data_IF_569612343509
#
_entry.id   IF_569612343509
#
_cell.length_a   1.000
_cell.length_b   1.000
_cell.length_c   1.000
_cell.angle_alpha   90.00
_cell.angle_beta   90.00
_cell.angle_gamma   90.00
#
_symmetry.space_group_name_H-M   'P 1'
#
loop_
_entity.id
_entity.type
_entity.pdbx_description
1 polymer ?
#
# COMPACT_ATOMS: atom_id res chain seq x y z
N UNK A 1 -15.66 -25.46 -41.88
CA UNK A 1 -15.18 -24.44 -41.60
C UNK A 1 -14.49 -23.90 -40.42
N UNK A 2 -13.81 -24.30 -39.89
CA UNK A 2 -12.77 -24.03 -38.54
C UNK A 2 -12.73 -22.48 -38.08
N UNK A 3 -13.48 -22.40 -37.44
CA UNK A 3 -13.11 -20.64 -37.02
C UNK A 3 -11.69 -20.28 -36.15
N UNK A 4 -10.71 -20.35 -36.93
CA UNK A 4 -8.99 -20.47 -36.02
C UNK A 4 -9.10 -19.50 -35.09
N UNK A 5 -9.91 -18.07 -35.37
CA UNK A 5 -9.50 -17.64 -34.62
C UNK A 5 -9.92 -17.38 -33.31
N UNK A 6 -11.04 -18.68 -33.06
CA UNK A 6 -11.76 -18.39 -31.35
C UNK A 6 -11.02 -19.10 -30.75
N UNK A 7 -10.11 -20.39 -30.74
CA UNK A 7 -9.03 -20.59 -30.20
C UNK A 7 -7.96 -19.90 -30.20
N UNK A 8 -7.37 -18.78 -30.64
CA UNK A 8 -6.14 -18.22 -30.24
C UNK A 8 -7.04 -16.80 -29.68
N UNK A 9 -8.03 -16.48 -29.69
CA UNK A 9 -8.75 -15.78 -28.89
C UNK A 9 -8.92 -16.43 -27.45
N UNK A 10 -9.50 -17.67 -27.50
CA UNK A 10 -9.39 -18.49 -25.78
C UNK A 10 -8.38 -18.29 -25.28
N UNK A 11 -7.12 -18.55 -25.86
CA UNK A 11 -5.50 -18.36 -25.34
C UNK A 11 -5.23 -17.17 -25.09
N UNK A 12 -5.58 -16.36 -25.40
CA UNK A 12 -5.33 -14.88 -24.58
C UNK A 12 -5.96 -14.44 -23.74
N UNK A 13 -7.54 -14.98 -23.83
CA UNK A 13 -8.68 -14.39 -22.68
C UNK A 13 -7.82 -15.72 -21.25
N UNK A 14 -7.30 -16.80 -21.18
CA UNK A 14 -6.82 -17.52 -20.73
C UNK A 14 -5.57 -17.00 -20.11
N UNK A 15 -4.66 -16.35 -20.86
CA UNK A 15 -3.72 -15.70 -20.45
C UNK A 15 -3.83 -14.37 -19.84
N UNK A 16 -4.63 -13.73 -19.94
CA UNK A 16 -5.33 -12.57 -18.63
C UNK A 16 -6.13 -12.89 -18.11
N UNK A 17 -6.82 -14.11 -17.71
CA UNK A 17 -7.36 -14.65 -16.29
C UNK A 17 -6.17 -15.07 -15.87
N UNK A 18 -4.91 -15.56 -15.97
CA UNK A 18 -4.28 -15.64 -14.79
C UNK A 18 -2.56 -14.88 -14.65
N UNK A 19 -3.00 -13.72 -15.91
CA UNK A 19 -1.24 -12.74 -15.54
C UNK A 19 -2.19 -11.78 -14.88
N UNK A 20 -3.53 -11.50 -15.35
CA UNK A 20 -4.12 -10.01 -14.71
C UNK A 20 -4.19 -9.76 -13.02
N UNK A 21 -4.67 -10.97 -12.81
CA UNK A 21 -4.81 -11.16 -11.05
C UNK A 21 -2.90 -11.07 -10.63
N UNK A 22 -1.83 -11.80 -10.90
CA UNK A 22 -0.67 -11.51 -10.72
C UNK A 22 -0.48 -10.25 -10.49
N UNK A 23 -0.27 -9.61 -11.68
CA UNK A 23 -0.22 -8.01 -12.10
C UNK A 23 -0.38 -7.70 -11.27
N UNK A 24 -2.17 -7.63 -10.74
CA UNK A 24 -2.98 -6.66 -9.79
C UNK A 24 -2.14 -6.42 -8.85
N UNK A 25 -2.21 -7.88 -8.20
CA UNK A 25 -1.09 -8.35 -6.88
C UNK A 25 -0.15 -7.95 -6.74
N UNK A 26 1.12 -7.74 -7.64
CA UNK A 26 2.67 -7.69 -8.12
C UNK A 26 2.68 -5.51 -8.04
N UNK A 27 1.67 -5.06 -8.16
CA UNK A 27 0.80 -3.79 -8.20
C UNK A 27 0.86 -3.45 -7.36
N UNK A 28 -0.18 -3.66 -6.50
CA UNK A 28 -0.81 -3.20 -4.89
C UNK A 28 0.50 -3.70 -3.98
N UNK A 29 1.39 -4.61 -3.69
CA UNK A 29 2.97 -4.75 -3.42
C UNK A 29 3.83 -3.43 -3.58
N UNK A 30 3.83 -3.48 -4.78
CA UNK A 30 4.89 -2.15 -4.90
C UNK A 30 4.36 -0.69 -4.48
N UNK A 31 2.73 -0.67 -4.22
CA UNK A 31 1.99 0.64 -4.01
C UNK A 31 2.28 0.73 -2.46
N UNK A 32 2.44 -0.64 -2.02
CA UNK A 32 2.48 -0.89 -0.50
C UNK A 32 3.78 -0.09 0.15
N UNK A 33 4.83 -1.01 -0.56
CA UNK A 33 6.06 -0.85 -0.16
C UNK A 33 6.43 0.85 -0.37
N UNK A 34 6.14 1.33 -1.47
CA UNK A 34 6.20 2.64 -1.42
C UNK A 34 5.22 3.77 -0.63
N UNK A 35 3.98 3.47 -0.02
CA UNK A 35 3.49 3.53 1.08
C UNK A 35 4.30 3.65 2.44
N UNK A 36 5.08 2.30 2.64
CA UNK A 36 5.73 2.20 3.89
C UNK A 36 6.98 2.85 3.54
N UNK A 37 7.63 2.96 3.03
CA UNK A 37 8.86 4.20 2.44
C UNK A 37 8.13 5.82 2.78
N UNK A 38 6.93 6.37 1.91
CA UNK A 38 6.38 7.83 2.12
C UNK A 38 6.53 7.99 4.03
N UNK A 39 6.05 6.67 4.74
CA UNK A 39 5.26 6.89 5.86
C UNK A 39 6.72 6.77 7.24
N UNK A 40 7.58 6.19 6.49
CA UNK A 40 9.27 6.00 7.50
C UNK A 40 9.69 7.67 7.03
N UNK A 41 9.62 8.31 6.06
CA UNK A 41 10.38 9.47 5.93
C UNK A 41 9.81 10.35 6.27
N UNK A 42 8.17 10.70 6.40
CA UNK A 42 7.35 11.31 7.43
C UNK A 42 7.64 11.28 9.07
N UNK A 43 8.02 10.02 9.58
CA UNK A 43 8.26 9.52 10.97
C UNK A 43 8.98 10.15 11.59
N UNK A 44 9.10 11.20 12.30
CA UNK A 44 9.54 11.80 13.16
C UNK A 44 11.20 10.94 13.86
N UNK A 45 12.02 11.45 13.98
CA UNK A 45 12.97 10.45 14.72
C UNK A 45 13.76 10.99 15.68
N UNK A 46 13.96 9.93 16.54
CA UNK A 46 14.65 10.00 17.81
C UNK A 46 15.17 8.96 18.15
N UNK A 47 15.02 7.44 18.45
CA UNK A 47 15.83 6.89 18.30
C UNK A 47 15.63 5.93 17.03
N UNK A 48 14.90 6.22 16.28
CA UNK A 48 14.70 5.49 14.91
C UNK A 48 13.84 3.91 15.29
N UNK A 49 13.20 3.99 16.84
CA UNK A 49 12.08 2.80 16.78
C UNK A 49 10.95 2.76 15.84
N UNK A 50 10.47 3.95 16.00
CA UNK A 50 9.12 3.64 15.22
C UNK A 50 8.88 3.86 13.64
N UNK A 51 9.84 4.54 13.50
CA UNK A 51 10.57 4.33 11.76
C UNK A 51 10.73 3.36 11.40
N UNK A 52 11.62 2.38 12.08
CA UNK A 52 11.83 0.85 11.66
C UNK A 52 10.42 -0.01 11.65
N UNK A 53 10.18 0.25 12.75
CA UNK A 53 8.72 -0.54 12.92
C UNK A 53 7.16 -0.55 12.10
N UNK A 54 7.31 0.47 10.83
CA UNK A 54 6.87 0.38 9.98
C UNK A 54 6.95 -1.01 8.71
N UNK A 55 5.65 -1.77 8.59
CA UNK A 55 6.32 -3.01 7.85
C UNK A 55 4.84 -3.17 6.87
N UNK A 56 4.98 -3.79 6.25
CA UNK A 56 3.57 -3.98 4.90
C UNK A 56 3.59 -5.68 5.56
N UNK A 57 2.20 -6.23 5.25
CA UNK A 57 2.24 -7.58 4.52
C UNK A 57 0.60 -7.65 3.74
N UNK A 58 0.44 -9.06 2.82
CA UNK A 58 -0.49 -9.36 2.83
C UNK A 58 -2.01 -9.50 3.32
N UNK A 59 -2.36 -8.54 2.82
CA UNK A 59 -4.25 -8.51 3.63
C UNK A 59 -4.70 -9.51 3.94
N UNK A 60 -4.86 -10.43 2.13
CA UNK A 60 -5.60 -11.31 1.91
C UNK A 60 -6.03 -12.34 3.35
N UNK A 61 -5.60 -12.39 4.49
CA UNK A 61 -5.58 -13.44 5.69
C UNK A 61 -6.43 -12.70 6.44
N UNK A 62 -6.58 -11.22 6.38
CA UNK A 62 -7.04 -10.35 7.25
C UNK A 62 -8.50 -9.94 6.73
N UNK A 63 -8.61 -9.35 5.78
CA UNK A 63 -9.53 -8.64 4.98
C UNK A 63 -10.58 -9.38 4.47
N UNK A 64 -9.75 -10.54 3.93
CA UNK A 64 -11.06 -11.36 3.23
C UNK A 64 -10.96 -11.46 1.30
N UNK A 65 -10.12 -10.10 1.32
CA UNK A 65 -10.23 -9.39 0.23
C UNK A 65 -8.77 -9.67 -1.06
N UNK A 66 -9.25 -10.34 -2.26
CA UNK A 66 -8.39 -11.29 -2.90
C UNK A 66 -7.35 -10.28 -3.38
N UNK A 67 -7.20 -9.10 -3.28
CA UNK A 67 -6.51 -7.99 -3.60
C UNK A 67 -6.17 -6.88 -2.03
N UNK A 68 -5.25 -6.93 -1.51
CA UNK A 68 -5.16 -5.89 -0.45
C UNK A 68 -3.54 -6.47 -0.07
N UNK A 69 -3.37 -5.30 0.75
CA UNK A 69 -1.74 -5.11 1.25
C UNK A 69 -2.25 -4.24 2.31
N UNK A 70 -1.62 -4.52 3.64
CA UNK A 70 -1.97 -3.61 4.74
C UNK A 70 -0.48 -3.06 5.14
N UNK A 71 -0.21 -1.84 5.81
CA UNK A 71 0.73 -1.35 6.23
C UNK A 71 0.63 -0.97 7.38
N UNK A 72 1.38 -0.78 8.68
CA UNK A 72 1.35 -0.92 9.96
C UNK A 72 3.05 -1.03 10.48
N UNK A 73 2.68 -0.35 11.85
CA UNK A 73 3.30 -0.13 12.77
C UNK A 73 3.35 -1.03 13.75
N UNK A 74 4.54 -1.83 14.28
CA UNK A 74 4.35 -3.07 15.44
C UNK A 74 4.99 -1.99 16.95
N UNK A 75 4.45 -0.65 16.86
CA UNK A 75 4.59 0.10 18.16
C UNK A 75 3.27 0.39 18.18
N UNK A 76 2.98 0.08 20.25
CA UNK A 76 2.03 0.72 20.58
C UNK A 76 1.78 2.02 20.46
N UNK A 77 2.51 2.92 20.64
CA UNK A 77 2.96 4.23 20.20
C UNK A 77 2.27 5.21 19.38
N UNK A 78 2.56 4.24 17.95
CA UNK A 78 2.66 4.69 16.77
C UNK A 78 1.59 5.83 16.63
N UNK A 79 0.37 5.31 17.11
CA UNK A 79 -1.10 6.50 17.40
C UNK A 79 -1.05 7.43 17.57
N UNK A 80 -0.55 7.43 19.27
CA UNK A 80 -0.23 8.60 20.16
C UNK A 80 0.50 9.94 18.95
N UNK A 81 1.99 8.98 18.16
CA UNK A 81 2.28 10.30 17.29
C UNK A 81 1.59 10.32 16.34
N UNK A 82 0.96 9.25 15.63
CA UNK A 82 0.07 9.86 14.45
C UNK A 82 -0.78 11.27 14.77
N UNK A 83 -1.26 11.10 15.59
CA UNK A 83 -3.15 11.85 15.72
C UNK A 83 -2.61 12.84 17.49
N UNK A 84 -1.47 12.68 17.84
CA UNK A 84 -1.27 12.86 19.07
C UNK A 84 -1.75 12.55 20.36
N UNK A 85 -1.22 13.08 21.57
CA UNK A 85 -1.92 12.66 23.17
C UNK A 85 -1.60 13.30 23.97
N UNK A 86 -2.47 13.48 25.18
CA UNK A 86 -1.91 14.06 26.56
C UNK A 86 -1.39 13.56 27.19
N UNK A 87 -0.11 14.64 27.61
CA UNK A 87 1.01 14.45 28.43
C UNK A 87 0.86 14.82 30.14
N UNK A 88 1.77 14.21 30.90
CA UNK A 88 2.11 14.82 32.21
C UNK A 88 0.97 14.18 32.85
N UNK A 89 1.64 14.05 34.37
CA UNK A 89 0.39 13.44 35.35
C UNK A 89 -1.00 13.67 35.60
N UNK A 90 -1.38 14.66 35.43
CA UNK A 90 -2.68 15.32 35.15
C UNK A 90 -3.52 15.24 33.98
N UNK A 91 -2.75 15.06 32.79
CA UNK A 91 -3.10 15.10 31.19
C UNK A 91 -3.66 16.20 30.58
N UNK A 92 -2.75 17.23 31.04
CA UNK A 92 -3.44 19.03 30.83
C UNK A 92 -2.54 19.16 29.72
N UNK A 93 -1.58 18.67 29.25
CA UNK A 93 -0.61 19.10 28.03
C UNK A 93 -0.91 18.11 27.30
N UNK A 94 -1.28 19.15 25.52
CA UNK A 94 -1.40 18.00 24.57
C UNK A 94 0.08 18.35 23.57
N UNK A 95 0.34 16.94 22.78
CA UNK A 95 1.61 16.57 21.98
C UNK A 95 0.59 16.26 20.98
N UNK A 96 0.77 17.36 19.87
CA UNK A 96 0.33 17.33 18.37
C UNK A 96 0.32 16.64 17.81
N UNK A 97 -0.42 15.79 17.06
CA UNK A 97 -0.11 14.71 16.17
C UNK A 97 0.86 14.87 14.67
N UNK A 98 1.57 14.33 13.86
CA UNK A 98 2.01 14.22 12.98
C UNK A 98 2.24 14.04 11.71
N UNK A 99 0.49 13.10 12.08
CA UNK A 99 -0.12 12.82 10.60
C UNK A 99 0.87 11.75 9.59
N UNK A 100 1.78 11.13 10.35
CA UNK A 100 2.53 10.07 9.79
C UNK A 100 1.63 9.47 8.08
N UNK A 101 1.28 8.73 8.37
CA UNK A 101 0.45 7.67 7.89
C UNK A 101 -0.80 8.24 7.14
N UNK A 102 -1.46 8.93 7.56
CA UNK A 102 -2.45 9.94 7.09
C UNK A 102 -1.61 10.62 5.40
N UNK A 103 -0.84 11.73 6.00
CA UNK A 103 0.00 12.28 5.11
C UNK A 103 0.43 11.45 3.84
N UNK A 104 1.37 10.37 4.18
CA UNK A 104 1.72 9.16 3.04
C UNK A 104 0.57 9.02 2.21
N UNK A 105 -0.75 8.13 2.83
CA UNK A 105 -1.82 7.89 2.01
C UNK A 105 -2.67 8.95 1.59
N UNK A 106 -2.41 10.17 1.44
CA UNK A 106 -3.12 11.16 0.94
C UNK A 106 -2.30 11.74 -0.28
N UNK A 107 -0.90 11.54 -0.44
CA UNK A 107 0.17 11.44 -1.55
C UNK A 107 0.00 10.22 -2.42
N UNK A 108 -0.14 9.04 -1.83
CA UNK A 108 -0.40 8.03 -2.63
C UNK A 108 -1.37 8.23 -3.13
N UNK A 109 -2.69 8.45 -2.94
CA UNK A 109 -4.12 8.84 -3.18
C UNK A 109 -4.09 9.53 -4.86
N UNK A 110 -3.19 10.38 -4.88
CA UNK A 110 -2.78 11.94 -5.77
C UNK A 110 -2.18 10.83 -7.08
N UNK A 111 -1.33 9.96 -6.86
CA UNK A 111 -0.15 9.38 -7.44
C UNK A 111 -0.63 7.77 -8.03
N UNK A 112 -1.75 7.50 -7.40
CA UNK A 112 -2.16 5.62 -7.43
C UNK A 112 -2.45 5.63 -8.97
N UNK A 113 -3.65 6.20 -9.49
CA UNK A 113 -4.03 5.89 -11.05
C UNK A 113 -2.99 6.22 -11.83
N UNK A 114 -1.94 7.04 -11.58
CA UNK A 114 -0.52 7.68 -12.43
C UNK A 114 -0.06 6.65 -12.98
N UNK A 115 0.21 5.67 -11.29
CA UNK A 115 1.07 4.38 -11.37
C UNK A 115 0.16 3.56 -11.48
N UNK A 116 -1.01 3.36 -11.62
CA UNK A 116 -1.57 1.80 -12.47
C UNK A 116 -1.59 2.50 -14.22
N UNK A 117 -1.95 3.35 -14.50
CA UNK A 117 -1.85 3.65 -15.93
C UNK A 117 -0.04 3.26 -16.45
N UNK A 118 0.46 3.49 -15.61
CA UNK A 118 2.03 3.35 -16.31
C UNK A 118 2.34 1.82 -15.98
N UNK A 119 2.26 1.46 -14.92
CA UNK A 119 2.39 -0.29 -14.91
C UNK A 119 1.57 -0.79 -15.57
N UNK A 120 0.28 -0.75 -16.10
CA UNK A 120 -0.16 -1.54 -17.37
C UNK A 120 0.07 -1.22 -18.36
N UNK A 121 0.01 0.28 -18.85
CA UNK A 121 1.27 0.34 -20.08
C UNK A 121 1.94 0.06 -20.47
N UNK A 122 3.29 -0.25 -19.45
CA UNK A 122 4.45 -0.93 -19.45
C UNK A 122 4.16 -2.51 -19.68
N UNK A 123 3.02 -3.28 -19.57
CA UNK A 123 2.36 -4.77 -19.45
C UNK A 123 2.17 -4.89 -20.91
N UNK A 124 1.20 -3.79 -21.77
CA UNK A 124 0.84 -4.18 -22.87
C UNK A 124 1.25 -3.49 -24.07
N UNK A 125 2.71 -3.03 -23.85
CA UNK A 125 3.24 -2.77 -24.83
C UNK A 125 5.02 -3.49 -24.81
N UNK A 126 4.90 -5.00 -23.22
CA UNK A 126 5.61 -6.02 -23.59
C UNK A 126 4.98 -6.74 -24.53
#
# INVERSE_FOLDING_TARGET
MELKGFKEFDKILDEIKTQAPKSTEKFLMLQAEELKKDVKELTPVDTGTLKNSWQRENGKRLTGKAFSQIVFSMTSYAHHVEYGHRTGRNKTKFVRGRFMLRTAVAMRQIKFYKDLKNFYGGLIKK
#
